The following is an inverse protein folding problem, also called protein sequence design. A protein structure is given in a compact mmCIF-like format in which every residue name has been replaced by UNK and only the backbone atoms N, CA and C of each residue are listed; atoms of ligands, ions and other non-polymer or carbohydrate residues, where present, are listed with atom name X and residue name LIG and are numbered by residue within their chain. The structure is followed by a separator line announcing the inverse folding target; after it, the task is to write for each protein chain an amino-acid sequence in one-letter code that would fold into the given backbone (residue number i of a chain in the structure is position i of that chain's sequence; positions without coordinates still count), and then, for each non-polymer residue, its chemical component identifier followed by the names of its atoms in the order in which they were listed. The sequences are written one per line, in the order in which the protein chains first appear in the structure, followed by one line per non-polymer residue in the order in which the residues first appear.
data_IF_841729205551
#
_entry.id   IF_841729205551
#
_cell.length_a   1.000
_cell.length_b   1.000
_cell.length_c   1.000
_cell.angle_alpha   90.00
_cell.angle_beta   90.00
_cell.angle_gamma   90.00
#
_symmetry.space_group_name_H-M   'P 1'
#
loop_
_entity.id
_entity.type
_entity.pdbx_description
1 polymer ?
#
# COMPACT_ATOMS: atom_id res chain seq x y z
N UNK A 1 -4.33 -3.83 -42.86
CA UNK A 1 -4.54 -5.02 -41.68
C UNK A 1 -4.08 -4.50 -40.28
N UNK A 2 -4.15 -4.19 -39.78
CA UNK A 2 -4.09 -3.77 -38.25
C UNK A 2 -3.26 -4.69 -37.65
N UNK A 3 -2.56 -4.61 -37.05
CA UNK A 3 -1.66 -6.44 -36.20
C UNK A 3 -2.43 -5.76 -34.70
N UNK A 4 -3.87 -6.31 -34.38
CA UNK A 4 -3.93 -6.05 -33.44
C UNK A 4 -2.83 -6.58 -32.16
N UNK A 5 -1.76 -5.60 -31.35
CA UNK A 5 -1.08 -5.81 -30.35
C UNK A 5 -1.70 -6.53 -29.48
N UNK A 6 -1.15 -8.16 -29.11
CA UNK A 6 -1.73 -9.07 -28.05
C UNK A 6 -1.48 -8.09 -26.37
N UNK A 7 -3.04 -7.89 -26.13
CA UNK A 7 -2.81 -7.18 -24.95
C UNK A 7 -2.04 -7.97 -24.14
N UNK A 8 -0.54 -7.82 -23.26
CA UNK A 8 -0.36 -8.22 -22.39
C UNK A 8 -0.82 -8.28 -20.74
N UNK A 9 -1.89 -8.46 -20.77
CA UNK A 9 -3.13 -7.98 -19.36
C UNK A 9 -2.14 -8.17 -18.08
N UNK A 10 -1.49 -9.14 -18.25
CA UNK A 10 -0.44 -9.19 -16.83
C UNK A 10 0.03 -7.82 -16.35
N UNK A 11 0.78 -7.47 -17.52
CA UNK A 11 1.88 -5.97 -17.61
C UNK A 11 0.75 -4.85 -17.24
N UNK A 12 -0.27 -4.81 -17.63
CA UNK A 12 -1.83 -3.94 -17.16
C UNK A 12 -2.41 -4.17 -15.63
N UNK A 13 -2.57 -5.66 -15.33
CA UNK A 13 -2.44 -5.79 -13.78
C UNK A 13 -1.78 -5.27 -13.16
N UNK A 14 -0.53 -5.37 -13.41
CA UNK A 14 0.41 -4.99 -12.52
C UNK A 14 0.55 -3.40 -12.40
N UNK A 15 0.33 -2.99 -13.54
CA UNK A 15 0.42 -1.07 -13.75
C UNK A 15 -0.63 -0.99 -12.49
N UNK A 16 -1.61 -1.68 -12.81
CA UNK A 16 -3.42 -0.71 -12.30
C UNK A 16 -2.96 -1.28 -10.44
N UNK A 17 -2.90 -2.64 -10.34
CA UNK A 17 -2.28 -2.97 -8.72
C UNK A 17 -0.73 -1.82 -8.14
N UNK A 18 -0.04 -1.31 -9.26
CA UNK A 18 0.90 -0.79 -8.65
C UNK A 18 -0.11 1.01 -8.73
N UNK A 19 -0.37 1.50 -9.45
CA UNK A 19 -0.93 2.94 -9.23
C UNK A 19 -1.75 2.83 -7.91
N UNK A 20 -2.75 1.34 -7.47
CA UNK A 20 -3.53 1.11 -6.78
C UNK A 20 -2.85 1.42 -5.21
N UNK A 21 -1.96 1.08 -5.01
CA UNK A 21 -0.70 0.43 -4.26
C UNK A 21 -0.41 1.98 -3.70
N UNK A 22 0.17 3.27 -4.65
CA UNK A 22 0.42 4.37 -4.46
C UNK A 22 -0.89 5.31 -3.75
N UNK A 23 -1.67 4.88 -4.41
CA UNK A 23 -2.74 5.47 -4.05
C UNK A 23 -3.58 5.03 -2.68
N UNK A 24 -3.60 4.01 -2.20
CA UNK A 24 -4.18 3.32 -1.00
C UNK A 24 -2.93 3.79 0.14
N UNK A 25 -1.78 3.75 0.01
CA UNK A 25 -0.56 3.77 0.94
C UNK A 25 -0.64 5.41 1.10
N UNK A 26 -0.65 6.19 -0.13
CA UNK A 26 -0.95 7.54 0.33
C UNK A 26 -2.05 8.28 1.27
N UNK A 27 -3.11 7.39 0.93
CA UNK A 27 -4.37 8.13 1.84
C UNK A 27 -4.20 7.73 3.26
N UNK A 28 -3.37 6.08 3.42
CA UNK A 28 -3.03 6.03 4.90
C UNK A 28 -2.31 6.43 5.26
N UNK A 29 -1.21 7.17 4.89
CA UNK A 29 -0.15 7.64 5.38
C UNK A 29 -0.77 9.28 5.66
N UNK A 30 -1.53 9.79 5.00
CA UNK A 30 -2.51 11.11 5.14
C UNK A 30 -3.04 11.23 6.30
N UNK A 31 -4.08 10.38 6.51
CA UNK A 31 -5.37 9.98 7.45
C UNK A 31 -4.35 9.73 8.85
N UNK A 32 -3.50 8.90 8.38
CA UNK A 32 -2.28 8.58 9.82
C UNK A 32 -1.81 9.96 10.32
N UNK A 33 -1.22 10.60 9.71
CA UNK A 33 -0.67 11.91 9.63
C UNK A 33 -1.77 12.89 10.68
N UNK A 34 -3.15 13.34 9.69
CA UNK A 34 -3.99 14.03 10.46
C UNK A 34 -4.21 13.26 11.73
N UNK A 35 -4.29 12.31 12.18
CA UNK A 35 -4.87 11.70 13.05
C UNK A 35 -3.84 11.31 14.12
N UNK A 36 -2.41 11.92 13.63
CA UNK A 36 -1.44 12.32 14.86
C UNK A 36 -0.87 13.90 15.18
N UNK A 37 -1.49 14.89 14.16
CA UNK A 37 -1.32 16.15 14.39
C UNK A 37 -3.07 16.55 15.22
N UNK A 38 -3.73 15.50 14.75
CA UNK A 38 -4.87 15.83 16.02
C UNK A 38 -4.47 15.79 17.45
N UNK A 39 -4.79 17.04 17.87
CA UNK A 39 -4.87 17.43 19.41
C UNK A 39 -5.09 16.52 20.25
N UNK A 40 -4.74 15.94 21.68
CA UNK A 40 -4.92 14.84 22.30
C UNK A 40 -5.08 15.54 23.72
N UNK A 41 -6.15 15.13 24.34
CA UNK A 41 -6.93 15.87 25.64
C UNK A 41 -8.18 15.31 25.97
N UNK A 42 -8.48 15.54 27.08
CA UNK A 42 -9.95 14.63 27.83
C UNK A 42 -10.97 15.37 27.28
N UNK A 43 -11.13 16.26 25.80
CA UNK A 43 -12.20 17.19 25.27
C UNK A 43 -11.88 17.04 23.76
N UNK A 44 -11.10 15.98 23.46
CA UNK A 44 -10.42 15.96 22.24
C UNK A 44 -11.33 15.27 21.16
N UNK A 45 -12.26 13.92 21.63
CA UNK A 45 -13.03 13.53 21.00
C UNK A 45 -14.20 14.24 20.34
N UNK A 46 -14.57 15.41 20.73
CA UNK A 46 -15.18 16.15 20.30
C UNK A 46 -15.29 17.67 19.03
N UNK A 47 -13.64 17.66 19.31
CA UNK A 47 -12.38 18.56 18.40
C UNK A 47 -13.09 17.93 16.75
N UNK A 48 -13.35 18.99 16.00
CA UNK A 48 -13.63 18.68 14.80
C UNK A 48 -12.32 18.96 14.21
N UNK A 49 -11.93 17.92 13.47
CA UNK A 49 -10.47 18.02 12.47
C UNK A 49 -10.61 18.56 10.81
N UNK A 50 -9.93 18.43 10.15
CA UNK A 50 -9.69 18.34 9.02
C UNK A 50 -11.23 17.82 8.70
N UNK A 51 -11.82 18.92 7.40
CA UNK A 51 -13.18 17.99 7.03
C UNK A 51 -14.33 18.29 7.83
N UNK A 52 -14.17 18.77 9.12
CA UNK A 52 -15.29 19.16 9.72
C UNK A 52 -15.96 17.08 10.44
N UNK A 53 -14.60 16.47 10.49
CA UNK A 53 -14.99 15.20 10.87
C UNK A 53 -14.34 15.13 12.55
N UNK A 54 -14.73 14.77 13.33
CA UNK A 54 -14.06 14.00 14.48
C UNK A 54 -13.11 13.55 13.96
N UNK A 55 -12.29 13.42 15.34
CA UNK A 55 -11.08 12.56 15.48
C UNK A 55 -11.41 10.61 15.54
N UNK A 56 -12.83 10.33 16.23
CA UNK A 56 -13.22 9.52 15.89
C UNK A 56 -13.49 8.65 14.72
N UNK A 57 -14.24 9.68 14.00
CA UNK A 57 -14.71 9.72 12.28
C UNK A 57 -13.39 9.01 11.40
N UNK A 58 -12.23 10.23 11.82
CA UNK A 58 -10.85 9.81 11.33
C UNK A 58 -10.20 8.86 11.57
N UNK A 59 -10.33 7.84 12.85
CA UNK A 59 -9.96 7.06 12.82
C UNK A 59 -10.82 5.89 12.37
N UNK A 60 -12.10 5.91 12.37
CA UNK A 60 -12.65 4.66 11.52
C UNK A 60 -12.17 4.57 10.37
N UNK A 61 -11.97 5.58 9.40
CA UNK A 61 -11.63 5.76 7.91
C UNK A 61 -10.15 5.57 8.17
N UNK A 62 -9.54 5.75 8.68
CA UNK A 62 -7.95 5.45 8.73
C UNK A 62 -8.04 3.43 8.40
N UNK A 63 -8.97 3.17 9.84
CA UNK A 63 -8.74 1.53 9.68
C UNK A 63 -9.48 0.98 8.69
N UNK A 64 -10.41 1.58 8.25
CA UNK A 64 -10.96 1.17 6.66
C UNK A 64 -10.37 1.39 5.50
N UNK A 65 -9.47 2.25 5.34
CA UNK A 65 -8.19 2.51 4.14
C UNK A 65 -7.18 1.80 4.82
N UNK A 66 -6.66 1.31 5.66
CA UNK A 66 -5.46 0.47 6.06
C UNK A 66 -5.71 -1.02 5.65
N UNK A 67 -7.15 -1.35 6.49
CA UNK A 67 -7.82 -3.36 5.90
C UNK A 67 -7.62 -2.79 4.30
N UNK A 68 -8.71 -1.80 3.36
CA UNK A 68 -7.87 -1.76 2.11
C UNK A 68 -6.67 -2.15 1.75
N UNK A 69 -5.67 -1.01 2.09
CA UNK A 69 -4.06 -1.04 1.60
C UNK A 69 -3.73 -2.43 2.06
N UNK A 70 -3.74 -3.01 3.07
CA UNK A 70 -3.37 -4.30 3.52
C UNK A 70 -3.78 -5.52 2.20
N UNK A 71 -5.40 -5.69 2.05
CA UNK A 71 -5.81 -6.81 1.02
C UNK A 71 -5.36 -6.25 -0.68
N UNK A 72 -4.97 -4.68 -0.76
CA UNK A 72 -4.36 -4.65 -2.00
C UNK A 72 -2.82 -5.17 -2.02
N UNK A 73 -1.66 -4.84 -1.06
CA UNK A 73 -0.85 -5.41 -1.20
C UNK A 73 -0.45 -6.94 -0.74
N UNK A 74 -1.12 -7.68 -0.24
CA UNK A 74 -1.49 -8.93 -0.64
C UNK A 74 -2.18 -9.10 -1.90
N UNK A 75 -3.02 -8.73 -2.84
CA UNK A 75 -2.96 -8.81 -4.13
C UNK A 75 -1.71 -8.69 -4.57
N UNK A 76 -0.79 -7.58 -4.49
CA UNK A 76 0.35 -7.20 -5.44
C UNK A 76 1.31 -8.20 -5.07
N UNK A 77 1.30 -9.03 -3.72
CA UNK A 77 2.35 -9.96 -3.92
C UNK A 77 1.90 -10.89 -4.13
N UNK A 78 0.45 -11.28 -4.43
CA UNK A 78 0.06 -12.66 -5.07
C UNK A 78 0.74 -12.34 -7.06
N UNK A 79 0.34 -11.08 -7.51
CA UNK A 79 0.51 -10.98 -9.09
C UNK A 79 2.07 -11.38 -9.49
N UNK A 80 2.85 -10.61 -8.23
CA UNK A 80 4.70 -10.26 -7.94
C UNK A 80 4.88 -11.76 -7.65
N UNK A 81 4.62 -12.55 -7.63
CA UNK A 81 4.86 -13.87 -6.46
C UNK A 81 6.32 -14.44 -7.32
N UNK A 82 6.59 -14.70 -8.97
CA UNK A 82 7.11 -15.28 -9.50
C UNK A 82 8.43 -13.77 -9.28
N UNK A 83 8.14 -12.44 -9.56
CA UNK A 83 9.51 -11.74 -9.27
C UNK A 83 9.91 -11.89 -7.95
N UNK A 84 9.02 -11.78 -6.81
CA UNK A 84 9.43 -11.85 -5.94
C UNK A 84 10.58 -13.08 -5.51
N UNK A 85 10.05 -14.41 -5.47
CA UNK A 85 10.82 -15.36 -5.71
C UNK A 85 12.30 -15.29 -6.29
N UNK A 86 11.98 -14.52 -7.42
CA UNK A 86 13.72 -14.33 -8.13
C UNK A 86 14.44 -13.71 -7.33
N UNK A 87 13.80 -12.62 -6.58
CA UNK A 87 14.22 -11.37 -5.91
C UNK A 87 14.72 -11.92 -4.54
N UNK A 88 14.08 -12.83 -3.62
CA UNK A 88 14.75 -13.58 -2.56
C UNK A 88 15.55 -14.54 -2.95
N UNK A 89 15.80 -15.08 -4.04
CA UNK A 89 16.66 -16.59 -4.38
C UNK A 89 18.18 -15.57 -4.85
N UNK A 90 17.67 -14.51 -5.37
CA UNK A 90 19.53 -13.77 -5.60
C UNK A 90 19.56 -13.13 -3.96
N UNK A 91 18.86 -12.71 -3.17
CA UNK A 91 19.13 -11.90 -2.28
C UNK A 91 20.40 -13.16 -1.01
N UNK A 92 19.52 -14.57 -1.04
CA UNK A 92 20.00 -15.31 -0.47
C UNK A 92 21.40 -15.61 -1.63
N UNK A 93 21.40 -16.00 -2.21
CA UNK A 93 22.78 -16.64 -3.01
C UNK A 93 23.72 -15.84 -3.22
N UNK A 94 23.43 -14.03 -3.18
CA UNK A 94 24.22 -13.57 -2.94
C UNK A 94 24.92 -13.75 -1.50
N UNK A 95 24.45 -13.57 -0.82
CA UNK A 95 25.02 -13.84 0.98
C UNK A 95 25.58 -15.29 1.26
N UNK A 96 25.81 -16.29 0.16
CA UNK A 96 26.15 -17.44 0.40
C UNK A 96 27.41 -17.64 -0.01
N UNK A 97 27.92 -16.65 -1.35
CA UNK A 97 29.01 -16.25 -1.50
C UNK A 97 29.88 -15.09 -0.99
N UNK A 98 29.52 -14.31 -0.32
CA UNK A 98 30.22 -13.54 0.73
C UNK A 98 31.15 -13.94 1.60
N UNK A 99 30.40 -15.95 2.73
CA UNK A 99 31.04 -16.72 3.45
C UNK A 99 31.83 -17.33 3.07
N UNK A 100 32.21 -17.43 2.10
CA UNK A 100 32.55 -18.53 1.19
C UNK A 100 34.36 -18.39 0.72
N UNK A 101 34.81 -17.10 1.37
CA UNK A 101 36.11 -16.43 0.83
C UNK A 101 36.49 -16.03 2.57
#
# INVERSE_FOLDING_TARGET
MEKGHPIKIKVYARAIVAILLITVWSLVALSGLILWLAPSGPRSGRQLLLLGLTKGEWGDMHFWIAVATFLVTIVHIAVDWKALRGVIRYLVSVHREKHAL
#
